data_IF_488091240007
#
_entry.id   IF_488091240007
#
_cell.length_a   1.000
_cell.length_b   1.000
_cell.length_c   1.000
_cell.angle_alpha   90.00
_cell.angle_beta   90.00
_cell.angle_gamma   90.00
#
_symmetry.space_group_name_H-M   'P 1'
#
loop_
_entity.id
_entity.type
_entity.pdbx_description
1 polymer ?
#
# COMPACT_ATOMS: atom_id res chain seq x y z
N UNK A 1 -18.01 -15.03 11.43
CA UNK A 1 -16.92 -13.42 10.67
C UNK A 1 -16.42 -13.09 11.80
N UNK A 2 -14.61 -12.50 11.94
CA UNK A 2 -14.02 -12.13 13.01
C UNK A 2 -14.33 -10.50 12.74
N UNK A 3 -14.39 -10.05 13.82
CA UNK A 3 -14.83 -8.38 14.35
C UNK A 3 -13.63 -7.88 14.04
N UNK A 4 -13.62 -6.98 13.37
CA UNK A 4 -12.38 -5.64 13.55
C UNK A 4 -11.50 -5.85 14.22
N UNK A 5 -12.71 -5.36 15.71
CA UNK A 5 -11.35 -5.25 17.07
C UNK A 5 -10.92 -6.65 17.61
N UNK A 6 -11.56 -7.93 17.28
CA UNK A 6 -10.43 -8.95 17.46
C UNK A 6 -9.76 -9.31 16.29
N UNK A 7 -9.37 -8.61 14.81
CA UNK A 7 -8.44 -8.45 14.14
C UNK A 7 -7.70 -7.53 14.22
N UNK A 8 -7.71 -6.44 15.01
CA UNK A 8 -7.06 -5.48 15.81
C UNK A 8 -6.24 -6.22 17.04
N UNK A 9 -7.12 -6.84 17.93
CA UNK A 9 -6.52 -7.70 19.29
C UNK A 9 -5.12 -8.59 18.79
N UNK A 10 -5.30 -9.10 17.86
CA UNK A 10 -4.80 -10.25 17.08
C UNK A 10 -3.36 -9.77 16.42
N UNK A 11 -3.23 -8.35 16.30
CA UNK A 11 -2.32 -7.91 15.36
C UNK A 11 -1.61 -6.91 16.05
N UNK A 12 -1.66 -6.78 17.27
CA UNK A 12 -0.82 -5.95 18.51
C UNK A 12 0.64 -5.70 18.68
N UNK A 13 0.93 -7.29 18.53
CA UNK A 13 2.09 -7.39 18.25
C UNK A 13 2.89 -7.10 16.97
N UNK A 14 2.40 -7.08 16.13
CA UNK A 14 2.75 -6.78 14.43
C UNK A 14 2.66 -5.15 14.63
N UNK A 15 3.64 -5.58 13.21
CA UNK A 15 3.90 -4.07 12.65
C UNK A 15 2.61 -4.10 11.51
N UNK A 16 1.35 -3.27 11.94
CA UNK A 16 0.59 -3.03 10.97
C UNK A 16 0.44 -2.33 9.83
N UNK A 17 0.32 -2.83 8.43
CA UNK A 17 0.68 -1.93 7.10
C UNK A 17 -0.71 -1.86 7.01
N UNK A 18 -1.66 -0.66 6.64
CA UNK A 18 -3.13 -0.44 6.24
C UNK A 18 -3.45 0.27 5.01
N UNK A 19 -3.51 -0.43 4.21
CA UNK A 19 -4.00 0.28 2.57
C UNK A 19 -5.56 0.81 2.58
N UNK A 20 -5.30 2.02 2.10
CA UNK A 20 -6.57 2.72 1.86
C UNK A 20 -6.79 2.39 0.88
N UNK A 21 -7.50 1.97 -0.27
CA UNK A 21 -7.90 1.97 -1.16
C UNK A 21 -9.68 2.18 -1.42
N UNK A 22 -9.76 3.07 -2.49
CA UNK A 22 -11.34 3.40 -2.97
C UNK A 22 -12.22 2.23 -3.56
N UNK A 23 -13.35 2.24 -3.52
CA UNK A 23 -14.20 0.84 -3.69
C UNK A 23 -14.19 0.56 -5.16
N UNK A 24 -13.07 1.21 -6.05
CA UNK A 24 -12.44 0.78 -7.38
C UNK A 24 -12.01 -0.36 -7.47
N UNK A 25 -12.31 -1.47 -8.45
CA UNK A 25 -11.33 -2.24 -8.30
C UNK A 25 -9.94 -2.29 -8.98
N UNK A 26 -9.13 -2.40 -8.22
CA UNK A 26 -7.57 -1.80 -8.34
C UNK A 26 -6.72 -3.59 -7.48
N UNK A 27 -5.57 -3.64 -8.11
CA UNK A 27 -4.69 -4.91 -8.16
C UNK A 27 -3.77 -4.72 -6.89
N UNK A 28 -3.91 -3.54 -5.95
CA UNK A 28 -2.56 -2.63 -5.03
C UNK A 28 -2.23 -3.77 -4.15
N UNK A 29 -3.23 -4.62 -3.27
CA UNK A 29 -2.77 -5.77 -2.85
C UNK A 29 -2.13 -7.02 -3.54
N UNK A 30 -3.18 -7.59 -4.89
CA UNK A 30 -2.25 -8.32 -5.68
C UNK A 30 -0.83 -8.57 -6.13
N UNK A 31 -0.50 -6.82 -5.99
CA UNK A 31 1.06 -6.54 -6.69
C UNK A 31 1.81 -6.56 -5.42
N UNK A 32 1.37 -5.64 -4.29
CA UNK A 32 2.02 -6.08 -3.12
C UNK A 32 2.68 -7.40 -2.65
N UNK A 33 1.67 -8.05 -2.79
CA UNK A 33 2.01 -9.87 -2.67
C UNK A 33 2.53 -10.63 -3.18
N UNK A 34 2.80 -10.32 -4.63
CA UNK A 34 3.48 -10.57 -5.81
C UNK A 34 4.74 -10.10 -5.23
N UNK A 35 5.15 -9.43 -5.22
CA UNK A 35 6.70 -8.96 -5.07
C UNK A 35 7.18 -9.17 -3.38
N UNK A 36 6.09 -9.35 -2.46
CA UNK A 36 6.71 -9.94 -1.10
C UNK A 36 7.07 -11.30 -1.44
N UNK A 37 5.83 -12.43 -2.12
CA UNK A 37 6.20 -13.78 -2.56
C UNK A 37 7.09 -14.32 -2.88
N UNK A 38 7.50 -13.44 -4.14
CA UNK A 38 8.39 -13.35 -4.85
C UNK A 38 9.86 -13.17 -4.84
N UNK A 39 10.00 -12.53 -3.09
CA UNK A 39 11.03 -12.62 -2.51
C UNK A 39 10.89 -13.38 -1.21
N UNK A 40 9.59 -14.37 -0.93
CA UNK A 40 10.19 -15.25 0.04
C UNK A 40 9.93 -14.42 1.56
N UNK A 41 9.27 -13.44 1.39
CA UNK A 41 8.77 -12.34 2.63
C UNK A 41 7.37 -12.94 2.82
N UNK A 42 7.16 -13.88 4.17
CA UNK A 42 6.40 -14.27 4.89
C UNK A 42 5.79 -13.25 5.45
N UNK A 43 4.17 -12.64 4.99
CA UNK A 43 3.37 -11.94 6.22
C UNK A 43 1.93 -11.92 6.29
N UNK A 44 1.64 -11.68 7.23
CA UNK A 44 -0.26 -11.85 7.73
C UNK A 44 -0.87 -10.77 6.65
N UNK A 45 -2.13 -11.54 6.40
CA UNK A 45 -2.98 -10.77 5.52
C UNK A 45 -4.35 -10.87 6.34
N UNK A 46 -4.94 -9.29 6.24
CA UNK A 46 -6.78 -9.73 6.53
C UNK A 46 -7.09 -8.77 5.40
N UNK A 47 -7.94 -9.49 4.78
CA UNK A 47 -8.86 -9.55 3.97
C UNK A 47 -10.39 -8.93 3.68
N UNK A 48 -11.04 -8.45 2.75
CA UNK A 48 -12.00 -7.31 3.34
C UNK A 48 -13.17 -8.27 3.80
N UNK A 49 -13.46 -9.92 3.52
CA UNK A 49 -14.26 -10.36 3.95
C UNK A 49 -14.04 -10.59 5.12
N UNK A 50 -13.36 -10.46 6.28
CA UNK A 50 -12.76 -10.92 7.58
C UNK A 50 -12.09 -12.13 7.42
N UNK A 51 -11.85 -12.62 6.39
CA UNK A 51 -10.95 -13.79 5.97
C UNK A 51 -9.15 -13.52 6.59
N UNK A 52 -8.75 -14.11 7.58
CA UNK A 52 -7.06 -13.24 7.59
C UNK A 52 -6.40 -15.15 8.28
N UNK A 53 -4.94 -14.82 6.96
CA UNK A 53 -4.05 -15.75 7.38
C UNK A 53 -3.18 -14.89 8.45
N UNK A 54 -2.93 -15.55 9.96
CA UNK A 54 -2.40 -14.98 10.91
C UNK A 54 -1.36 -16.55 11.59
N UNK A 55 0.38 -15.68 11.46
CA UNK A 55 1.15 -16.54 11.75
C UNK A 55 1.84 -16.13 13.27
N UNK A 56 1.87 -16.93 14.35
CA UNK A 56 2.75 -15.76 15.52
C UNK A 56 4.14 -15.14 14.78
N UNK A 57 4.99 -16.36 13.69
CA UNK A 57 6.07 -15.74 13.74
C UNK A 57 5.92 -14.14 12.82
N UNK A 58 5.30 -14.14 12.33
CA UNK A 58 5.25 -12.86 11.11
C UNK A 58 5.59 -11.91 11.66
N UNK A 59 6.02 -11.33 11.39
CA UNK A 59 6.32 -9.79 12.04
C UNK A 59 5.26 -8.72 11.70
N UNK A 60 4.64 -8.62 10.01
CA UNK A 60 4.39 -7.86 9.72
C UNK A 60 2.41 -8.59 9.29
N UNK A 61 1.97 -7.34 9.40
CA UNK A 61 0.35 -7.65 8.49
C UNK A 61 -0.37 -6.54 7.66
N UNK A 62 -0.90 -7.30 6.54
CA UNK A 62 -1.06 -6.35 5.68
C UNK A 62 -3.11 -6.77 6.03
N UNK A 63 -3.31 -5.49 5.85
CA UNK A 63 -4.50 -4.87 6.01
C UNK A 63 -5.38 -4.19 4.99
N UNK A 64 -5.91 -4.43 3.78
CA UNK A 64 -6.68 -3.69 3.21
C UNK A 64 -8.31 -3.25 3.71
N UNK A 65 -8.38 -2.03 4.00
CA UNK A 65 -9.38 -1.06 4.68
C UNK A 65 -9.64 0.06 3.82
N UNK A 66 -11.90 -0.25 3.30
CA UNK A 66 -12.13 0.80 3.07
C UNK A 66 -13.26 1.49 3.47
N UNK A 67 -13.54 1.10 5.00
CA UNK A 67 -13.96 1.58 6.08
C UNK A 67 -13.32 1.14 7.53
N UNK A 68 -14.00 2.02 8.47
CA UNK A 68 -13.04 1.96 10.22
C UNK A 68 -11.60 1.49 9.86
N UNK A 69 -10.86 2.27 9.02
CA UNK A 69 -9.43 1.99 8.85
C UNK A 69 -8.60 2.27 10.03
N UNK A 70 -9.31 3.64 10.71
CA UNK A 70 -8.66 3.99 12.07
C UNK A 70 -8.58 3.06 13.33
N UNK A 71 -9.62 2.04 13.54
CA UNK A 71 -9.64 0.83 14.33
C UNK A 71 -8.56 0.08 14.19
N UNK A 72 -8.06 0.29 13.21
CA UNK A 72 -6.45 -0.57 13.01
C UNK A 72 -5.25 -0.07 13.73
N UNK A 73 -4.91 0.81 13.76
CA UNK A 73 -3.85 1.67 14.72
C UNK A 73 -2.57 1.38 13.48
N UNK A 74 -2.59 2.03 12.27
CA UNK A 74 -1.76 1.31 11.55
C UNK A 74 -0.29 2.16 12.09
N UNK A 75 1.03 1.00 11.50
CA UNK A 75 1.95 1.40 11.86
C UNK A 75 2.58 2.38 11.01
N UNK A 76 2.30 1.85 9.35
CA UNK A 76 2.39 1.91 8.02
C UNK A 76 1.53 2.66 7.50
N UNK A 77 0.83 3.27 6.94
CA UNK A 77 -0.23 3.33 6.30
C UNK A 77 0.14 3.81 4.59
N UNK A 78 -0.52 3.65 3.93
CA UNK A 78 -1.12 3.64 2.34
C UNK A 78 -2.23 4.65 2.05
N UNK A 79 -2.47 5.46 1.78
CA UNK A 79 -3.58 6.28 1.13
C UNK A 79 -3.62 6.74 -0.56
N UNK A 80 -3.98 6.07 -1.42
CA UNK A 80 -3.73 6.38 -2.59
C UNK A 80 -4.99 6.78 -3.62
N UNK A 81 -5.52 7.46 -3.04
CA UNK A 81 -6.89 8.28 -3.03
C UNK A 81 -7.77 8.74 -2.23
N UNK A 82 -8.67 10.13 -2.34
CA UNK A 82 -9.45 10.24 -0.85
C UNK A 82 -10.42 9.49 -1.07
N UNK A 83 -10.94 8.15 -0.17
CA UNK A 83 -11.84 7.85 0.29
C UNK A 83 -13.34 8.21 0.58
N UNK A 84 -14.54 8.69 -0.38
CA UNK A 84 -16.05 9.19 0.23
C UNK A 84 -16.26 8.07 1.37
N UNK A 85 -15.94 7.25 1.78
CA UNK A 85 -16.66 6.03 3.06
C UNK A 85 -15.67 6.43 4.65
N UNK A 86 -14.37 7.16 4.48
CA UNK A 86 -13.72 7.13 5.47
C UNK A 86 -13.70 8.76 5.82
N UNK A 87 -12.94 9.31 6.65
CA UNK A 87 -12.78 10.34 7.12
C UNK A 87 -10.98 10.11 7.25
N UNK A 88 -10.68 10.71 6.29
CA UNK A 88 -9.13 11.09 5.82
C UNK A 88 -8.40 11.27 6.57
N UNK A 89 -8.83 12.74 7.49
CA UNK A 89 -8.36 12.94 8.52
C UNK A 89 -8.04 12.43 9.31
N UNK A 90 -9.01 11.75 10.46
CA UNK A 90 -9.16 11.25 11.65
C UNK A 90 -8.70 9.96 11.33
N UNK A 91 -8.90 9.30 10.39
CA UNK A 91 -7.59 8.17 9.75
C UNK A 91 -6.07 8.71 9.93
N UNK A 92 -5.67 9.27 9.37
CA UNK A 92 -4.18 9.75 9.49
C UNK A 92 -3.79 10.40 10.69
N UNK A 93 -4.83 10.87 11.95
CA UNK A 93 -4.78 11.07 13.08
C UNK A 93 -4.89 9.80 14.18
N UNK A 94 -4.85 8.55 13.44
CA UNK A 94 -5.21 7.35 14.26
C UNK A 94 -3.87 6.46 14.07
N UNK A 95 -3.12 6.62 13.47
CA UNK A 95 -2.05 6.39 13.03
C UNK A 95 -0.92 6.54 14.29
N UNK A 96 -0.10 5.05 14.44
CA UNK A 96 0.39 5.16 15.84
C UNK A 96 1.83 6.38 15.55
N UNK A 97 1.85 6.57 16.92
CA UNK A 97 2.55 7.98 16.89
C UNK A 97 4.25 7.77 16.43
N UNK A 98 4.75 8.24 15.68
CA UNK A 98 6.08 8.04 14.87
C UNK A 98 5.80 6.90 13.63
N UNK A 99 4.69 6.51 13.57
CA UNK A 99 4.59 5.86 11.96
C UNK A 99 4.35 6.21 10.82
N UNK A 100 4.64 5.95 9.38
CA UNK A 100 4.47 5.78 8.62
C UNK A 100 3.50 5.92 7.84
N UNK A 101 3.12 7.18 6.46
CA UNK A 101 2.50 7.36 5.84
C UNK A 101 2.44 7.66 4.28
N UNK A 102 2.45 6.31 3.36
CA UNK A 102 2.54 6.89 2.22
C UNK A 102 1.66 7.20 1.27
N UNK A 103 1.59 8.49 0.79
CA UNK A 103 0.30 9.16 -0.15
C UNK A 103 0.46 9.55 -1.27
N UNK A 104 -0.37 9.40 -1.78
CA UNK A 104 -0.38 10.03 -3.65
C UNK A 104 -0.74 11.46 -3.64
N UNK A 105 0.56 12.11 -4.20
CA UNK A 105 0.63 13.40 -4.24
C UNK A 105 0.48 14.31 -5.49
N UNK A 106 -0.26 13.13 -6.08
CA UNK A 106 -0.84 13.98 -7.50
C UNK A 106 -2.33 14.25 -7.16
N UNK A 107 -3.01 13.19 -6.04
CA UNK A 107 -4.23 13.70 -5.72
C UNK A 107 -4.25 14.91 -4.82
N UNK A 108 -4.77 15.86 -5.70
CA UNK A 108 -4.54 17.17 -5.07
C UNK A 108 -5.17 17.65 -3.61
N UNK A 109 -6.49 16.93 -3.38
CA UNK A 109 -7.37 16.97 -2.22
C UNK A 109 -6.56 16.23 -1.12
N UNK A 110 -5.93 15.02 -1.22
CA UNK A 110 -5.22 13.92 -0.34
C UNK A 110 -4.50 14.80 0.02
N UNK A 111 -3.11 15.49 -1.06
CA UNK A 111 -2.25 16.41 -0.78
C UNK A 111 -2.62 17.53 0.36
N UNK A 112 -3.68 17.80 0.17
CA UNK A 112 -4.29 19.52 1.04
C UNK A 112 -4.43 18.59 2.35
N UNK A 113 -4.53 17.64 2.71
CA UNK A 113 -5.33 16.70 4.11
C UNK A 113 -4.29 16.50 4.53
N UNK A 114 -3.09 16.22 4.19
CA UNK A 114 -1.99 15.23 4.67
C UNK A 114 -0.96 16.62 5.00
N UNK A 115 -1.08 17.77 3.96
CA UNK A 115 0.06 18.49 4.47
C UNK A 115 -0.41 19.34 5.60
N UNK A 116 -1.94 19.54 5.94
CA UNK A 116 -2.44 20.28 6.37
C UNK A 116 -2.24 20.03 8.20
N UNK A 117 -2.12 18.11 8.12
CA UNK A 117 -2.08 17.27 9.31
C UNK A 117 -1.18 17.41 10.07
N UNK A 118 -0.77 17.91 11.55
CA UNK A 118 -0.19 17.81 12.52
C UNK A 118 0.14 16.61 13.28
N UNK A 119 -0.22 15.47 13.22
CA UNK A 119 -0.09 14.40 13.58
C UNK A 119 1.43 13.92 13.58
N UNK A 120 2.23 13.30 14.91
CA UNK A 120 3.48 13.09 14.99
C UNK A 120 4.09 12.12 14.15
N UNK A 121 3.58 11.71 12.57
CA UNK A 121 4.05 10.57 11.76
C UNK A 121 5.17 11.26 10.63
N UNK A 122 6.12 10.14 10.41
CA UNK A 122 6.95 10.07 9.13
C UNK A 122 6.22 10.18 7.94
N UNK A 123 6.18 11.53 6.69
CA UNK A 123 5.44 11.68 5.48
C UNK A 123 5.73 11.03 4.40
N UNK A 124 5.82 10.19 3.68
CA UNK A 124 6.42 9.93 2.44
C UNK A 124 5.39 10.42 0.97
N UNK A 125 5.59 11.18 0.34
CA UNK A 125 4.90 11.58 -1.15
C UNK A 125 5.23 10.42 -2.15
N UNK A 126 4.70 9.72 -3.03
CA UNK A 126 4.83 9.36 -4.40
C UNK A 126 3.98 9.89 -5.46
N UNK A 127 4.58 9.85 -6.65
CA UNK A 127 3.90 10.81 -7.79
C UNK A 127 4.08 9.32 -8.77
N UNK A 128 2.92 8.89 -9.51
CA UNK A 128 2.84 8.36 -10.58
C UNK A 128 3.78 7.81 -11.40
N UNK A 129 4.17 6.73 -11.79
CA UNK A 129 5.51 6.95 -12.39
C UNK A 129 5.29 6.95 -13.95
N UNK A 130 6.55 7.63 -14.47
CA UNK A 130 6.42 7.54 -16.01
C UNK A 130 6.82 6.01 -16.40
N UNK A 131 6.01 6.06 -17.71
CA UNK A 131 5.59 4.98 -18.52
C UNK A 131 5.56 5.17 -19.81
N UNK A 132 5.94 4.34 -20.65
CA UNK A 132 6.30 4.60 -22.34
C UNK A 132 4.93 3.23 -22.72
N UNK A 133 4.41 3.37 -23.35
CA UNK A 133 3.86 2.35 -24.95
C UNK A 133 4.32 2.18 -26.37
N UNK A 134 4.93 0.96 -25.96
CA UNK A 134 5.69 0.90 -27.39
C UNK A 134 5.14 -0.38 -28.24
N UNK A 135 4.93 -0.43 -29.72
CA UNK A 135 4.44 -2.10 -29.74
C UNK A 135 3.23 -2.47 -28.58
N UNK A 136 2.39 -1.86 -28.30
CA UNK A 136 1.60 -2.64 -27.25
C UNK A 136 2.11 -2.98 -26.43
N UNK A 137 2.94 -3.01 -25.62
CA UNK A 137 4.22 -3.07 -24.95
C UNK A 137 4.47 -2.36 -23.50
N UNK A 138 4.08 -2.28 -22.31
CA UNK A 138 4.27 -0.93 -21.69
C UNK A 138 5.21 -1.71 -20.86
N UNK A 139 6.47 -0.06 -20.47
CA UNK A 139 7.24 0.24 -20.60
C UNK A 139 7.44 1.02 -18.99
N UNK A 140 7.87 1.02 -18.04
CA UNK A 140 8.34 1.69 -16.57
C UNK A 140 10.00 2.62 -17.19
N UNK A 141 9.83 3.56 -17.21
CA UNK A 141 10.71 4.37 -16.90
C UNK A 141 12.02 4.11 -15.62
N UNK A 142 13.02 3.92 -15.25
CA UNK A 142 13.87 3.90 -14.28
C UNK A 142 15.20 4.19 -14.02
N UNK A 143 16.04 4.43 -13.72
CA UNK A 143 17.40 5.13 -13.36
C UNK A 143 18.10 3.82 -14.25
N UNK A 144 17.39 2.94 -14.54
CA UNK A 144 18.71 1.51 -15.41
C UNK A 144 18.10 1.76 -17.01
N UNK A 145 17.10 2.41 -17.04
CA UNK A 145 16.61 2.31 -18.38
C UNK A 145 15.17 1.92 -18.48
N UNK A 146 14.44 1.28 -19.70
CA UNK A 146 13.20 0.74 -19.67
C UNK A 146 12.92 -0.55 -19.00
N UNK A 147 12.21 -0.56 -18.20
CA UNK A 147 11.77 -1.99 -17.96
C UNK A 147 10.53 -2.59 -18.02
N UNK A 148 10.56 -3.43 -18.98
CA UNK A 148 9.24 -3.87 -19.29
C UNK A 148 8.11 -4.65 -18.53
N UNK A 149 6.68 -4.11 -18.11
CA UNK A 149 5.96 -4.72 -17.28
C UNK A 149 4.51 -5.29 -18.37
N UNK A 150 3.84 -6.28 -17.89
CA UNK A 150 2.77 -6.73 -18.23
C UNK A 150 1.08 -5.68 -17.66
N UNK A 151 1.69 -4.80 -16.55
CA UNK A 151 0.22 -3.97 -16.13
C UNK A 151 -0.20 -2.94 -16.69
N UNK A 152 -0.92 -2.92 -17.10
CA UNK A 152 -1.80 -2.13 -18.49
C UNK A 152 -2.99 -1.36 -18.06
N UNK A 153 -3.30 -1.26 -16.88
CA UNK A 153 -4.40 -0.84 -16.06
C UNK A 153 -3.63 0.66 -15.41
N UNK A 154 -4.81 1.43 -15.84
CA UNK A 154 -4.24 2.97 -15.32
C UNK A 154 -3.68 2.85 -13.65
N UNK A 155 -5.24 2.90 -13.02
CA UNK A 155 -5.06 2.90 -11.52
C UNK A 155 -3.99 1.83 -10.89
N UNK A 156 -3.40 0.86 -11.68
CA UNK A 156 -2.34 -0.17 -11.09
C UNK A 156 -0.90 0.48 -11.61
N UNK A 157 -0.81 1.44 -12.62
CA UNK A 157 0.35 1.99 -12.75
C UNK A 157 0.24 3.23 -12.03
N UNK A 158 -0.81 4.10 -11.91
CA UNK A 158 -0.77 5.16 -10.78
C UNK A 158 -0.31 5.12 -9.59
N UNK A 159 -0.41 3.76 -8.95
CA UNK A 159 0.19 3.36 -7.72
C UNK A 159 0.92 2.59 -7.37
N UNK A 160 2.01 2.01 -8.59
CA UNK A 160 3.20 1.43 -8.48
C UNK A 160 4.00 1.98 -7.25
N UNK A 161 4.19 3.26 -7.21
CA UNK A 161 5.10 3.98 -6.44
C UNK A 161 4.63 3.97 -4.94
N UNK A 162 3.84 4.04 -4.87
CA UNK A 162 3.13 3.72 -3.37
C UNK A 162 3.41 2.71 -3.28
N UNK A 163 2.87 1.00 -3.88
CA UNK A 163 2.94 -0.17 -3.42
C UNK A 163 5.02 -0.26 -3.15
N UNK A 164 5.86 0.24 -4.23
CA UNK A 164 7.26 0.21 -3.87
C UNK A 164 7.70 0.97 -2.19
N UNK A 165 7.15 1.79 -2.12
CA UNK A 165 7.71 2.50 -0.87
C UNK A 165 6.77 1.63 0.20
N UNK A 166 5.71 0.94 -0.05
CA UNK A 166 5.65 -0.49 1.47
C UNK A 166 6.30 -1.35 0.90
N UNK A 167 7.09 -1.52 -0.10
CA UNK A 167 8.18 -2.79 -0.19
C UNK A 167 9.42 -2.69 0.68
N UNK A 168 9.62 -1.23 0.44
CA UNK A 168 10.76 -0.63 0.90
C UNK A 168 10.88 -0.61 2.53
N UNK A 169 9.44 0.06 3.43
CA UNK A 169 9.33 0.20 4.52
C UNK A 169 9.24 -1.10 4.87
N UNK A 170 9.14 -2.98 4.13
CA UNK A 170 9.47 -4.19 4.52
C UNK A 170 10.33 -4.72 4.12
N UNK A 171 11.62 -4.00 3.72
CA UNK A 171 12.72 -4.16 3.60
C UNK A 171 13.39 -4.87 2.57
N UNK A 172 11.99 -4.86 0.95
CA UNK A 172 12.20 -4.92 -0.34
C UNK A 172 13.31 -3.65 -0.90
N UNK A 173 14.11 -3.74 -1.31
CA UNK A 173 15.14 -2.47 -1.67
C UNK A 173 14.35 -2.24 -3.19
N UNK A 174 14.67 -0.79 -3.69
CA UNK A 174 14.05 -0.74 -4.81
C UNK A 174 14.71 -1.64 -6.08
N UNK A 175 15.98 -2.28 -6.49
CA UNK A 175 15.99 -3.28 -7.50
C UNK A 175 15.44 -4.19 -7.65
N UNK A 176 15.18 -4.93 -6.33
CA UNK A 176 14.33 -6.03 -5.88
C UNK A 176 12.88 -5.79 -6.19
N UNK A 177 12.60 -4.75 -5.81
CA UNK A 177 10.77 -4.38 -6.21
C UNK A 177 11.06 -4.17 -7.80
N UNK A 178 11.76 -3.61 -8.55
CA UNK A 178 11.67 -3.51 -10.34
C UNK A 178 11.83 -5.34 -10.92
N UNK A 179 12.76 -6.11 -10.09
CA UNK A 179 12.95 -7.27 -10.73
C UNK A 179 11.72 -8.09 -10.62
N UNK A 180 10.74 -7.82 -9.23
CA UNK A 180 9.59 -9.01 -8.69
C UNK A 180 8.74 -8.20 -9.49
N UNK A 181 8.36 -6.52 -10.00
CA UNK A 181 7.07 -6.24 -10.39
C UNK A 181 6.82 -6.68 -11.89
N UNK A 182 7.99 -6.83 -12.40
CA UNK A 182 8.42 -6.88 -13.81
C UNK A 182 7.75 -8.31 -14.49
N UNK A 183 7.67 -8.88 -13.41
CA UNK A 183 7.03 -10.58 -13.57
C UNK A 183 5.49 -10.45 -13.22
N UNK A 184 4.59 -9.64 -13.39
CA UNK A 184 3.83 -9.23 -12.02
C UNK A 184 2.29 -9.67 -13.44
N UNK A 185 1.48 -10.48 -13.20
CA UNK A 185 0.63 -10.48 -14.38
C UNK A 185 -0.96 -10.60 -13.61
N UNK A 186 -1.90 -9.66 -13.58
CA UNK A 186 -3.30 -9.32 -13.07
C UNK A 186 -4.09 -10.18 -13.98
#
# INVERSE_FOLDING_TARGET
MISIQQLYQQSLDKTRVVIVVPTIENNIMAMLRHVLEYHDKDVDYVLPNGKSISTEDNEFVLIEATKNANDFKANIALIVDVNPELNTTTFIDSITDGGMLVYNQDVASLKLIVEANTHTIKKYSYAAPNYTIENELHFLETNEGKLPIQISEKIDLENLFGIKWLCQHLGIDEDAFYEAIGTFEA
#
